data_IF_650774356642
#
_entry.id   IF_650774356642
#
_cell.length_a   1.000
_cell.length_b   1.000
_cell.length_c   1.000
_cell.angle_alpha   90.00
_cell.angle_beta   90.00
_cell.angle_gamma   90.00
#
_symmetry.space_group_name_H-M   'P 1'
#
loop_
_entity.id
_entity.type
_entity.pdbx_description
1 polymer ?
#
# COMPACT_ATOMS: atom_id res chain seq x y z
N UNK A 1 -1.92 -22.07 -2.53
CA UNK A 1 -1.07 -20.67 -3.94
C UNK A 1 -0.05 -21.53 -4.69
N UNK A 2 -0.13 -21.14 -6.10
CA UNK A 2 0.65 -22.09 -6.90
C UNK A 2 1.91 -21.27 -7.38
N UNK A 3 1.80 -20.04 -6.34
CA UNK A 3 3.55 -19.24 -6.46
C UNK A 3 3.33 -18.67 -5.03
N UNK A 4 4.54 -18.60 -4.63
CA UNK A 4 4.42 -17.27 -3.69
C UNK A 4 6.04 -16.35 -4.38
N UNK A 5 5.84 -15.59 -4.50
CA UNK A 5 6.70 -14.65 -4.90
C UNK A 5 6.67 -13.08 -4.22
N UNK A 6 8.01 -12.34 -4.06
CA UNK A 6 7.85 -10.69 -3.60
C UNK A 6 7.55 -10.17 -4.60
N UNK A 7 6.37 -8.92 -4.30
CA UNK A 7 5.86 -7.70 -5.12
C UNK A 7 6.27 -6.39 -4.73
N UNK A 8 6.51 -5.43 -5.55
CA UNK A 8 6.21 -4.06 -5.36
C UNK A 8 5.38 -3.44 -4.65
N UNK A 9 4.72 -2.61 -4.18
CA UNK A 9 3.09 -2.04 -4.56
C UNK A 9 3.47 -0.36 -5.07
N UNK A 10 2.64 -0.23 -5.55
CA UNK A 10 2.70 0.91 -6.80
C UNK A 10 2.40 2.43 -5.89
N UNK A 11 2.65 3.37 -5.87
CA UNK A 11 2.79 4.31 -5.10
C UNK A 11 1.32 5.36 -4.61
N UNK A 12 0.75 4.92 -6.32
CA UNK A 12 -0.67 5.09 -5.97
C UNK A 12 -1.56 3.99 -5.55
N UNK A 13 -1.38 2.92 -5.28
CA UNK A 13 -2.40 1.73 -4.14
C UNK A 13 -2.18 1.98 -2.70
N UNK A 14 -0.44 2.42 -2.26
CA UNK A 14 -0.29 3.18 -0.79
C UNK A 14 -1.48 4.82 -1.07
N UNK A 15 -0.92 5.63 -1.54
CA UNK A 15 -1.82 6.72 -1.47
C UNK A 15 -3.31 6.66 -1.21
N UNK A 16 -3.75 5.79 -2.45
CA UNK A 16 -5.21 5.68 -2.28
C UNK A 16 -5.92 5.08 -1.38
N UNK A 17 -4.88 3.98 -0.16
CA UNK A 17 -4.96 3.49 0.87
C UNK A 17 -4.92 4.16 1.82
N UNK A 18 -3.92 5.40 1.96
CA UNK A 18 -3.50 6.22 2.88
C UNK A 18 -4.44 7.04 2.93
N UNK A 19 -4.70 7.97 1.93
CA UNK A 19 -5.64 9.03 1.36
C UNK A 19 -4.67 10.33 1.28
N UNK A 20 -3.50 9.70 1.46
CA UNK A 20 -1.94 10.87 1.71
C UNK A 20 -1.36 11.45 0.46
N UNK A 21 -0.83 11.62 -0.27
CA UNK A 21 0.68 11.56 -1.12
C UNK A 21 1.56 10.98 -0.16
N UNK A 22 2.91 10.35 -1.01
CA UNK A 22 4.23 10.58 -0.36
C UNK A 22 4.76 11.91 0.16
N UNK A 23 4.60 12.86 -0.38
CA UNK A 23 5.26 14.37 -0.12
C UNK A 23 4.64 14.69 1.12
N UNK A 24 2.91 14.48 1.28
CA UNK A 24 2.37 14.75 2.72
C UNK A 24 2.95 13.87 3.32
N UNK A 25 2.90 12.81 3.73
CA UNK A 25 3.46 11.56 4.59
C UNK A 25 5.04 12.12 5.10
N UNK A 26 5.87 12.64 4.00
CA UNK A 26 7.20 12.96 4.22
C UNK A 26 6.86 14.39 5.16
N UNK A 27 6.59 15.31 4.85
CA UNK A 27 5.85 16.82 5.79
C UNK A 27 5.37 16.63 6.80
N UNK A 28 3.96 15.11 6.86
CA UNK A 28 3.24 14.94 8.53
C UNK A 28 4.53 14.18 9.39
N UNK A 29 5.72 13.69 8.95
CA UNK A 29 6.20 12.99 9.76
C UNK A 29 7.96 13.63 10.06
N UNK A 30 7.83 14.29 10.07
CA UNK A 30 8.97 15.96 9.63
C UNK A 30 9.22 16.07 10.90
N UNK A 31 10.48 16.50 11.63
CA UNK A 31 10.68 16.98 12.87
C UNK A 31 9.60 18.49 13.37
N UNK A 32 9.15 19.14 12.35
CA UNK A 32 8.93 20.23 12.07
C UNK A 32 7.17 20.68 12.55
N UNK A 33 6.96 19.01 12.15
CA UNK A 33 5.09 18.79 12.03
C UNK A 33 4.62 18.86 13.22
N UNK A 34 3.38 19.30 13.50
CA UNK A 34 2.63 19.56 14.80
C UNK A 34 2.36 17.95 15.25
N UNK A 35 2.63 17.55 16.59
CA UNK A 35 2.54 16.37 17.72
C UNK A 35 1.29 15.80 16.89
N UNK A 36 -0.01 16.30 16.63
CA UNK A 36 -1.14 15.91 16.43
C UNK A 36 -0.95 15.47 14.55
N UNK A 37 -0.26 16.17 13.83
CA UNK A 37 -0.31 15.82 12.71
C UNK A 37 0.49 14.71 12.18
N UNK A 38 1.51 14.11 13.22
CA UNK A 38 2.17 13.53 13.36
C UNK A 38 1.58 12.05 13.94
N UNK A 39 1.10 12.16 14.77
CA UNK A 39 0.45 10.71 15.49
C UNK A 39 -0.67 10.51 14.35
N UNK A 40 -1.71 11.16 13.66
CA UNK A 40 -2.74 11.40 12.80
C UNK A 40 -1.70 10.36 11.69
N UNK A 41 -1.07 10.78 11.05
CA UNK A 41 -0.20 10.41 10.00
C UNK A 41 0.16 8.61 10.49
N UNK A 42 1.08 8.78 11.35
CA UNK A 42 1.37 7.02 12.66
C UNK A 42 0.47 6.44 12.28
N UNK A 43 -0.88 6.43 12.51
CA UNK A 43 -2.13 5.73 12.72
C UNK A 43 -2.35 5.31 11.57
N UNK A 44 -2.39 6.11 10.51
CA UNK A 44 -3.11 5.87 8.73
C UNK A 44 -1.94 4.55 8.08
N UNK A 45 -0.85 5.17 8.75
CA UNK A 45 0.24 3.86 8.45
C UNK A 45 -0.09 2.71 8.93
N UNK A 46 0.05 2.67 10.21
CA UNK A 46 -0.39 1.86 11.20
C UNK A 46 -1.78 0.34 10.66
N UNK A 47 -2.46 1.64 9.84
CA UNK A 47 -4.14 1.20 9.43
C UNK A 47 -3.26 0.35 8.29
N UNK A 48 -2.71 0.66 7.44
CA UNK A 48 -1.90 0.01 6.32
C UNK A 48 -1.14 -1.09 6.37
N UNK A 49 -0.50 -1.27 7.39
CA UNK A 49 0.12 -2.35 8.12
C UNK A 49 -0.82 -3.54 8.21
N UNK A 50 -2.03 -3.38 9.21
CA UNK A 50 -3.17 -3.78 9.78
C UNK A 50 -3.67 -4.66 8.45
N UNK A 51 -3.84 -3.88 7.44
CA UNK A 51 -4.73 -3.99 5.80
C UNK A 51 -4.10 -5.14 5.68
N UNK A 52 -2.52 -5.11 4.97
CA UNK A 52 -1.89 -5.71 4.25
C UNK A 52 -1.41 -7.24 5.22
N UNK A 53 -1.45 -6.98 6.45
CA UNK A 53 -1.48 -8.71 6.94
C UNK A 53 -2.64 -9.30 6.97
N UNK A 54 -4.01 -8.75 6.99
CA UNK A 54 -5.25 -9.13 6.56
C UNK A 54 -5.62 -8.97 5.59
N UNK A 55 -4.80 -8.97 4.26
CA UNK A 55 -5.40 -8.84 2.91
C UNK A 55 -5.43 -10.18 2.42
N UNK A 56 -6.58 -10.39 1.58
CA UNK A 56 -7.03 -11.63 1.14
C UNK A 56 -8.17 -10.95 -0.27
N UNK A 57 -7.50 -11.46 -1.94
CA UNK A 57 -8.32 -10.72 -2.62
C UNK A 57 -7.84 -10.76 -3.79
N UNK A 58 -8.12 -9.61 -4.69
CA UNK A 58 -7.59 -9.89 -6.38
C UNK A 58 -6.86 -8.79 -6.12
N UNK A 59 -5.56 -8.97 -6.67
CA UNK A 59 -4.37 -8.00 -7.54
C UNK A 59 -4.12 -7.70 -8.70
N UNK A 60 -3.71 -7.12 -9.80
CA UNK A 60 -3.60 -6.49 -10.75
C UNK A 60 -2.03 -6.55 -10.49
N UNK A 61 -0.98 -7.08 -11.51
CA UNK A 61 0.47 -7.27 -11.34
C UNK A 61 0.80 -6.94 -12.57
N UNK A 62 2.18 -6.28 -12.96
CA UNK A 62 2.52 -5.90 -13.54
C UNK A 62 3.86 -6.56 -13.60
N UNK A 63 4.17 -7.24 -14.54
CA UNK A 63 5.62 -8.37 -14.90
C UNK A 63 6.45 -7.40 -15.60
N UNK A 64 7.00 -6.81 -15.46
CA UNK A 64 8.43 -6.10 -16.52
C UNK A 64 9.76 -6.72 -16.86
N UNK A 65 10.10 -7.83 -17.55
CA UNK A 65 11.13 -9.05 -17.94
C UNK A 65 12.68 -8.06 -17.15
N UNK A 66 12.29 -7.04 -17.57
CA UNK A 66 13.71 -5.55 -17.21
C UNK A 66 13.80 -5.38 -15.58
N UNK A 67 12.46 -5.60 -14.51
CA UNK A 67 11.99 -5.27 -13.63
C UNK A 67 12.65 -6.52 -12.88
N UNK A 68 13.28 -6.58 -11.83
CA UNK A 68 13.40 -7.72 -10.56
C UNK A 68 12.46 -8.32 -10.18
N UNK A 69 12.07 -7.47 -9.47
CA UNK A 69 10.16 -7.63 -8.63
C UNK A 69 8.68 -7.27 -9.61
N UNK A 70 7.99 -7.76 -9.79
CA UNK A 70 6.55 -7.64 -10.37
C UNK A 70 6.06 -6.27 -9.01
N UNK A 71 5.00 -5.30 -9.86
CA UNK A 71 4.32 -4.28 -9.11
C UNK A 71 2.68 -4.51 -9.33
N UNK A 72 2.62 -4.48 -8.09
CA UNK A 72 0.80 -4.71 -7.77
C UNK A 72 0.40 -3.06 -8.25
N UNK A 73 -0.18 -2.84 -9.32
CA UNK A 73 -1.03 -1.76 -10.04
C UNK A 73 -2.50 -1.73 -9.15
N UNK A 74 -2.74 -2.79 -8.66
CA UNK A 74 -4.23 -2.70 -8.23
C UNK A 74 -4.52 -3.67 -6.83
N UNK A 75 -4.89 -3.36 -6.26
CA UNK A 75 -5.48 -4.23 -4.75
C UNK A 75 -7.20 -4.23 -4.22
N UNK A 76 -7.48 -4.93 -4.83
CA UNK A 76 -8.94 -5.24 -4.54
C UNK A 76 -9.07 -6.60 -3.57
N UNK A 77 -9.83 -6.03 -2.60
CA UNK A 77 -10.12 -6.59 -1.29
C UNK A 77 -11.18 -7.72 -1.13
N UNK A 78 -11.11 -8.90 -0.95
CA UNK A 78 -12.24 -9.97 -1.48
C UNK A 78 -12.35 -10.57 -2.39
N UNK A 79 -12.88 -11.69 -2.61
CA UNK A 79 -12.93 -12.49 -3.87
C UNK A 79 -14.35 -12.23 -4.19
N UNK A 80 -14.70 -11.94 -5.41
CA UNK A 80 -16.24 -11.80 -6.04
C UNK A 80 -16.24 -13.58 -6.35
N UNK A 81 -17.59 -13.79 -5.93
CA UNK A 81 -17.68 -15.27 -5.98
C UNK A 81 -17.80 -15.66 -7.40
N UNK A 82 -17.71 -14.71 -8.27
CA UNK A 82 -18.09 -15.15 -9.61
C UNK A 82 -16.61 -15.69 -10.35
N UNK A 83 -15.66 -15.80 -10.00
CA UNK A 83 -14.80 -16.54 -10.73
C UNK A 83 -15.03 -18.05 -10.22
#
# INVERSE_FOLDING_TARGET
GSLICEVLLHNDVVQQRIGHSAMEVTAALSSSASVSVNAMMKEKLKRLQLFLADFEGIMVVEINRSSQYPVAVEMNQGCSLSD
#
